data_IF_752973761396
#
_entry.id   IF_752973761396
#
_cell.length_a   1.000
_cell.length_b   1.000
_cell.length_c   1.000
_cell.angle_alpha   90.00
_cell.angle_beta   90.00
_cell.angle_gamma   90.00
#
_symmetry.space_group_name_H-M   'P 1'
#
loop_
_entity.id
_entity.type
_entity.pdbx_description
1 polymer ?
#
# COMPACT_ATOMS: atom_id res chain seq x y z
N UNK A 1 48.10 -11.24 19.26
CA UNK A 1 47.45 -9.65 18.79
C UNK A 1 46.54 -10.03 18.33
N UNK A 2 45.40 -9.56 18.45
CA UNK A 2 43.85 -9.61 17.88
C UNK A 2 43.57 -8.46 17.54
N UNK A 3 43.57 -8.01 16.32
CA UNK A 3 43.05 -6.71 15.31
C UNK A 3 41.65 -6.96 15.23
N UNK A 4 40.64 -5.92 16.20
CA UNK A 4 39.55 -5.81 16.18
C UNK A 4 39.23 -4.99 14.54
N UNK A 5 37.78 -6.14 13.95
CA UNK A 5 37.47 -5.33 12.56
C UNK A 5 37.39 -3.89 12.47
N UNK A 6 37.38 -3.09 11.14
CA UNK A 6 37.38 -1.98 11.34
C UNK A 6 35.67 -1.68 11.57
N UNK A 7 35.58 -0.75 11.98
CA UNK A 7 33.98 -0.39 12.05
C UNK A 7 33.89 0.60 10.92
N UNK A 8 32.87 0.00 10.30
CA UNK A 8 32.56 0.98 9.09
C UNK A 8 31.91 2.07 9.85
N UNK A 9 32.36 3.39 9.76
CA UNK A 9 31.22 4.51 9.76
C UNK A 9 30.07 4.37 9.19
N UNK A 10 29.21 4.57 9.95
CA UNK A 10 27.70 4.87 9.86
C UNK A 10 26.96 6.30 9.65
N UNK A 11 26.90 6.58 8.43
CA UNK A 11 26.98 7.87 7.36
C UNK A 11 25.62 8.20 7.86
N UNK A 12 25.56 8.78 9.31
CA UNK A 12 24.01 9.83 9.50
C UNK A 12 24.23 11.07 8.36
N UNK A 13 22.44 10.77 7.64
CA UNK A 13 22.33 11.42 7.10
C UNK A 13 22.28 12.85 7.93
N UNK A 14 22.02 14.02 7.49
CA UNK A 14 21.95 15.17 7.61
C UNK A 14 20.64 15.68 7.95
N UNK A 15 20.22 15.71 8.89
CA UNK A 15 18.61 16.74 9.22
C UNK A 15 17.25 15.44 9.24
N UNK A 16 17.69 14.22 9.51
CA UNK A 16 16.32 13.18 9.78
C UNK A 16 17.22 12.07 11.04
N UNK A 17 16.79 12.45 12.38
CA UNK A 17 17.35 11.48 13.17
C UNK A 17 16.98 10.57 13.44
N UNK A 18 17.70 9.26 12.96
CA UNK A 18 17.18 7.87 13.12
C UNK A 18 17.21 6.97 12.21
N UNK A 19 18.03 8.06 11.30
CA UNK A 19 18.14 6.72 9.56
C UNK A 19 19.73 6.83 9.55
N UNK A 20 19.91 5.22 9.50
CA UNK A 20 21.43 4.49 9.12
C UNK A 20 21.25 3.93 8.02
N UNK A 21 22.35 4.20 7.18
CA UNK A 21 22.51 3.51 6.20
C UNK A 21 23.96 2.84 6.03
N UNK A 22 23.90 1.80 5.44
CA UNK A 22 25.12 0.97 5.27
C UNK A 22 25.02 -0.59 4.42
N UNK A 23 26.08 -1.84 4.94
CA UNK A 23 26.24 -2.89 3.55
C UNK A 23 25.81 -3.75 4.23
N UNK A 24 25.11 -4.45 4.28
CA UNK A 24 24.94 -6.18 4.56
C UNK A 24 26.48 -7.08 4.30
N UNK A 25 25.93 -8.40 5.33
CA UNK A 25 26.59 -9.45 5.24
C UNK A 25 27.24 -9.90 3.74
N UNK A 26 26.31 -9.76 3.04
CA UNK A 26 26.31 -10.03 1.99
C UNK A 26 26.28 -8.87 0.77
N UNK A 27 26.34 -7.84 0.89
CA UNK A 27 26.87 -6.73 -0.04
C UNK A 27 25.65 -5.85 -0.30
N UNK A 28 24.52 -6.36 0.19
CA UNK A 28 23.12 -5.49 -0.48
C UNK A 28 23.32 -4.03 0.26
N UNK A 29 22.78 -2.75 -0.44
CA UNK A 29 22.54 -1.79 0.49
C UNK A 29 21.51 -2.26 1.67
N UNK A 30 21.68 -1.39 2.34
CA UNK A 30 20.99 -1.94 3.54
C UNK A 30 20.22 -0.50 4.65
N UNK A 31 19.44 -0.22 5.11
CA UNK A 31 19.09 1.17 5.75
C UNK A 31 18.04 1.04 7.22
N UNK A 32 18.20 1.11 8.50
CA UNK A 32 17.53 1.08 9.10
C UNK A 32 16.74 2.68 9.92
N UNK A 33 15.32 2.51 10.05
CA UNK A 33 14.49 3.47 9.97
C UNK A 33 13.65 3.09 11.76
N UNK A 34 14.17 3.53 12.91
CA UNK A 34 13.63 3.18 13.83
C UNK A 34 14.10 1.41 14.00
N UNK A 35 12.39 1.07 14.10
CA UNK A 35 12.61 -0.98 14.24
C UNK A 35 12.71 -0.96 12.95
N UNK A 36 12.44 -0.34 11.58
CA UNK A 36 12.52 -1.02 10.46
C UNK A 36 13.94 -0.95 9.77
N UNK A 37 14.05 -1.98 9.13
CA UNK A 37 15.05 -2.33 8.10
C UNK A 37 14.69 -2.68 6.95
N UNK A 38 15.48 -2.13 5.80
CA UNK A 38 15.35 -2.23 4.34
C UNK A 38 16.54 -2.50 4.01
N UNK A 39 16.33 -3.28 2.89
CA UNK A 39 17.11 -3.80 1.81
C UNK A 39 16.84 -4.14 0.51
N UNK A 40 17.86 -3.57 -0.43
CA UNK A 40 17.87 -3.46 -1.87
C UNK A 40 18.26 -4.50 -2.27
N UNK A 41 17.58 -5.73 -2.21
CA UNK A 41 18.13 -7.75 -2.69
C UNK A 41 17.90 -7.58 -4.18
N UNK A 42 18.96 -8.37 -4.93
CA UNK A 42 18.79 -8.53 -5.54
C UNK A 42 17.92 -10.14 -6.16
N UNK A 43 17.35 -10.26 -7.05
CA UNK A 43 16.13 -11.53 -7.70
C UNK A 43 17.38 -12.29 -8.24
N UNK A 44 16.82 -13.57 -8.98
CA UNK A 44 17.51 -14.55 -9.59
C UNK A 44 17.61 -14.01 -11.08
N UNK A 45 16.44 -13.23 -11.43
CA UNK A 45 16.46 -12.14 -12.80
C UNK A 45 17.45 -11.20 -12.97
N UNK A 46 18.56 -10.79 -11.57
CA UNK A 46 19.51 -9.74 -12.12
C UNK A 46 18.74 -8.27 -11.58
N UNK A 47 17.32 -8.34 -11.39
CA UNK A 47 16.58 -7.00 -10.98
C UNK A 47 17.12 -6.98 -9.52
N UNK A 48 16.64 -5.15 -9.21
CA UNK A 48 17.16 -5.03 -7.38
C UNK A 48 15.09 -4.84 -7.16
N UNK A 49 14.94 -5.58 -5.88
CA UNK A 49 13.80 -5.04 -5.57
C UNK A 49 13.99 -4.40 -3.70
N UNK A 50 13.16 -3.58 -3.54
CA UNK A 50 12.94 -3.18 -1.72
C UNK A 50 12.22 -4.15 -0.91
N UNK A 51 13.22 -4.92 0.09
CA UNK A 51 12.93 -5.57 0.91
C UNK A 51 12.54 -5.13 2.29
N UNK A 52 12.10 -5.60 3.28
CA UNK A 52 11.86 -4.89 4.78
C UNK A 52 11.66 -5.91 5.41
N UNK A 53 12.54 -5.55 6.77
CA UNK A 53 12.19 -6.34 8.14
C UNK A 53 12.29 -6.02 9.31
N UNK A 54 11.31 -6.18 10.06
CA UNK A 54 11.31 -5.46 11.87
C UNK A 54 12.06 -6.53 12.75
N UNK A 55 12.47 -5.66 13.58
CA UNK A 55 13.35 -5.46 14.89
C UNK A 55 14.22 -6.66 14.66
N UNK A 56 15.29 -6.34 13.75
CA UNK A 56 16.51 -7.08 13.42
C UNK A 56 17.46 -6.82 14.58
N UNK A 57 17.42 -8.17 15.33
CA UNK A 57 18.44 -7.97 16.50
C UNK A 57 20.11 -8.21 16.64
N UNK A 58 20.51 -8.66 14.84
CA UNK A 58 21.77 -8.20 14.87
C UNK A 58 22.07 -7.18 14.45
N UNK A 59 23.53 -7.24 14.43
CA UNK A 59 24.36 -5.27 13.94
C UNK A 59 24.15 -5.62 11.94
N UNK A 60 23.76 -4.43 11.70
CA UNK A 60 23.80 -3.92 9.99
C UNK A 60 24.58 -4.70 9.24
N UNK A 61 25.54 -4.90 9.17
CA UNK A 61 27.13 -5.24 8.96
C UNK A 61 26.49 -7.09 9.09
N UNK A 62 25.84 -7.88 9.66
CA UNK A 62 25.88 -9.15 9.97
C UNK A 62 24.05 -9.39 9.21
N UNK A 63 23.44 -8.43 8.48
CA UNK A 63 22.70 -9.09 7.95
C UNK A 63 22.66 -9.87 6.94
N UNK A 64 21.80 -10.34 6.10
CA UNK A 64 21.40 -11.52 4.87
C UNK A 64 20.22 -11.10 4.52
N UNK A 65 20.33 -11.32 3.32
CA UNK A 65 18.88 -11.55 2.56
C UNK A 65 17.78 -12.60 3.19
N UNK A 66 18.26 -13.48 3.94
CA UNK A 66 17.48 -14.71 4.89
C UNK A 66 16.83 -13.67 5.77
N UNK A 67 17.52 -12.40 6.21
CA UNK A 67 16.46 -11.92 7.46
C UNK A 67 15.45 -10.74 6.83
N UNK A 68 15.25 -10.32 5.72
CA UNK A 68 14.00 -9.69 5.26
C UNK A 68 13.19 -10.77 4.57
N UNK A 69 11.90 -10.52 5.26
CA UNK A 69 10.52 -11.16 5.02
C UNK A 69 9.48 -10.14 3.92
N UNK A 70 9.78 -8.86 3.91
CA UNK A 70 8.81 -7.70 3.78
C UNK A 70 8.78 -7.77 2.16
N UNK A 71 8.12 -7.76 1.25
CA UNK A 71 8.55 -7.85 -0.28
C UNK A 71 6.89 -6.89 -1.19
N UNK A 72 7.83 -5.94 -1.31
CA UNK A 72 6.13 -4.99 -1.88
C UNK A 72 6.54 -5.27 -3.51
N UNK A 73 6.96 -6.20 -4.16
CA UNK A 73 7.40 -6.31 -5.83
C UNK A 73 7.77 -5.26 -6.09
N UNK A 74 8.79 -4.20 -5.49
CA UNK A 74 9.00 -2.86 -5.99
C UNK A 74 10.22 -3.16 -6.97
N UNK A 75 10.28 -2.46 -7.89
CA UNK A 75 12.08 -2.53 -8.35
C UNK A 75 12.63 -0.99 -7.80
N UNK A 76 13.75 -1.02 -7.45
CA UNK A 76 14.57 -0.15 -7.08
C UNK A 76 15.85 0.38 -7.67
N UNK A 77 15.81 1.13 -7.66
CA UNK A 77 17.40 1.45 -7.96
C UNK A 77 18.04 2.25 -6.70
N UNK A 78 19.18 2.49 -6.73
CA UNK A 78 19.84 3.36 -4.98
C UNK A 78 19.37 4.55 -4.93
N UNK A 79 19.02 5.33 -6.11
CA UNK A 79 18.27 6.19 -5.83
C UNK A 79 16.89 6.23 -5.20
N UNK A 80 15.91 5.60 -5.66
CA UNK A 80 14.24 5.36 -5.49
C UNK A 80 14.35 3.86 -4.13
N UNK A 81 15.33 3.71 -3.75
CA UNK A 81 15.88 3.00 -2.71
C UNK A 81 15.82 4.23 -1.47
N UNK A 82 17.19 4.76 -1.27
CA UNK A 82 16.97 6.15 -0.61
C UNK A 82 15.79 6.89 -0.42
N UNK A 83 14.85 7.19 -1.62
CA UNK A 83 13.75 8.15 -1.39
C UNK A 83 13.25 7.14 -0.40
N UNK A 84 12.53 6.00 -0.94
CA UNK A 84 11.43 5.33 0.14
C UNK A 84 12.45 5.52 1.70
N UNK A 85 13.57 5.30 2.06
CA UNK A 85 14.28 4.96 3.22
C UNK A 85 13.63 6.47 3.57
N UNK A 86 13.83 7.78 3.10
CA UNK A 86 13.90 8.53 4.02
C UNK A 86 12.71 8.92 4.26
N UNK A 87 11.38 8.93 2.56
CA UNK A 87 10.29 8.82 2.98
C UNK A 87 9.32 8.65 4.22
N UNK A 88 10.03 6.86 4.74
CA UNK A 88 10.00 6.36 5.38
C UNK A 88 9.97 6.98 7.09
N UNK A 89 11.42 7.44 6.91
CA UNK A 89 11.54 8.47 8.50
C UNK A 89 10.92 9.48 8.14
N UNK A 90 10.66 10.65 7.35
CA UNK A 90 9.42 11.64 7.44
C UNK A 90 8.35 10.80 8.18
N UNK A 91 7.35 9.91 7.65
CA UNK A 91 6.28 9.82 8.16
C UNK A 91 6.56 8.98 9.68
N UNK A 92 7.41 8.46 10.09
CA UNK A 92 7.91 7.94 11.46
C UNK A 92 7.84 9.61 12.46
N UNK A 93 8.86 10.67 11.88
CA UNK A 93 9.18 11.53 12.28
C UNK A 93 7.65 12.28 12.77
N UNK A 94 6.91 12.71 11.76
CA UNK A 94 5.64 13.25 11.18
C UNK A 94 4.38 12.69 12.63
N UNK A 95 4.36 10.99 12.42
CA UNK A 95 3.61 10.56 13.30
C UNK A 95 4.06 10.67 14.52
N UNK A 96 5.20 10.64 14.98
CA UNK A 96 5.42 10.86 16.54
C UNK A 96 4.85 12.06 17.10
N UNK A 97 4.82 13.27 15.80
CA UNK A 97 4.07 14.55 16.58
C UNK A 97 3.27 14.72 15.85
N UNK A 98 2.18 13.99 16.17
CA UNK A 98 0.59 13.76 16.14
C UNK A 98 0.27 13.59 17.53
N UNK A 99 -0.78 13.89 18.19
CA UNK A 99 -1.27 13.65 19.23
C UNK A 99 -2.16 12.40 19.64
N UNK A 100 -1.76 11.16 18.41
CA UNK A 100 -2.33 10.27 18.61
C UNK A 100 -2.09 9.02 19.58
N UNK A 101 -2.97 8.64 20.60
CA UNK A 101 -2.88 7.53 21.71
C UNK A 101 -3.55 6.49 21.65
N UNK A 102 -3.30 5.04 21.97
CA UNK A 102 -3.89 3.94 21.96
C UNK A 102 -4.65 3.95 23.19
N UNK A 103 -6.22 3.30 23.03
CA UNK A 103 -6.69 2.88 24.37
C UNK A 103 -6.94 1.14 24.25
N UNK A 104 -7.76 0.75 25.34
CA UNK A 104 -8.37 -0.47 25.12
C UNK A 104 -10.21 -0.32 24.74
N UNK A 105 -10.52 -1.06 24.12
CA UNK A 105 -11.78 -0.80 23.31
C UNK A 105 -12.40 -2.05 23.58
N UNK A 106 -13.66 -2.43 23.57
CA UNK A 106 -14.34 -2.92 23.24
C UNK A 106 -15.74 -2.71 22.91
N UNK A 107 -15.81 -1.45 21.83
CA UNK A 107 -16.93 -0.95 21.36
C UNK A 107 -17.32 -1.91 19.93
N UNK A 108 -18.49 -2.36 20.04
CA UNK A 108 -19.15 -2.63 18.54
C UNK A 108 -18.99 -2.14 17.64
N UNK A 109 -18.36 -2.78 16.23
CA UNK A 109 -17.84 -1.86 15.33
C UNK A 109 -19.03 -3.08 14.34
N UNK A 110 -19.07 -2.49 13.01
CA UNK A 110 -19.97 -2.80 11.71
C UNK A 110 -18.32 -4.34 11.29
N UNK A 111 -17.62 -4.77 11.95
CA UNK A 111 -16.93 -5.43 11.65
C UNK A 111 -16.07 -6.64 12.99
N UNK A 112 -17.08 -6.14 13.64
CA UNK A 112 -16.94 -6.63 15.06
C UNK A 112 -16.45 -6.37 16.49
N UNK A 113 -16.47 -7.05 17.34
CA UNK A 113 -15.99 -6.33 18.82
C UNK A 113 -14.68 -5.70 18.43
N UNK A 114 -14.85 -4.79 18.97
CA UNK A 114 -12.96 -3.49 19.00
C UNK A 114 -12.44 -4.35 19.67
N UNK A 115 -10.47 -4.78 19.35
CA UNK A 115 -9.64 -5.22 20.13
C UNK A 115 -8.71 -4.32 20.60
N UNK A 116 -8.56 -3.10 20.09
CA UNK A 116 -8.22 -1.74 20.35
C UNK A 116 -8.84 -0.60 19.90
N UNK A 117 -8.17 0.15 19.96
CA UNK A 117 -8.41 1.79 19.18
C UNK A 117 -7.48 2.88 19.32
N UNK A 118 -7.28 3.59 18.57
CA UNK A 118 -6.15 4.75 18.65
C UNK A 118 -6.89 6.20 18.16
N UNK A 119 -6.66 6.93 19.19
CA UNK A 119 -8.05 8.43 19.02
C UNK A 119 -6.81 9.28 18.00
N UNK A 120 -7.33 9.72 17.51
CA UNK A 120 -6.45 10.84 16.43
C UNK A 120 -6.85 12.23 17.01
N UNK A 121 -8.42 12.74 17.15
CA UNK A 121 -8.56 13.32 17.74
C UNK A 121 -10.31 13.09 18.68
N UNK A 122 -10.70 14.22 19.02
CA UNK A 122 -12.05 13.85 19.92
C UNK A 122 -12.81 13.74 18.90
N UNK A 123 -13.86 12.50 18.76
CA UNK A 123 -14.61 12.41 17.72
C UNK A 123 -14.04 12.13 16.39
N UNK A 124 -12.76 11.37 16.93
CA UNK A 124 -11.79 10.43 15.26
C UNK A 124 -11.14 9.85 15.80
N UNK A 125 -11.81 8.44 15.78
CA UNK A 125 -11.39 7.00 16.91
C UNK A 125 -11.13 5.74 15.70
N UNK A 126 -9.90 5.31 15.22
CA UNK A 126 -9.61 4.22 14.48
C UNK A 126 -9.96 3.10 15.73
N UNK A 127 -10.81 1.90 15.26
CA UNK A 127 -10.77 0.78 15.82
C UNK A 127 -10.44 -0.43 14.57
N UNK A 128 -9.63 -1.21 15.56
CA UNK A 128 -9.20 -2.97 15.19
C UNK A 128 -10.19 -3.71 15.75
N UNK A 129 -10.43 -4.83 14.87
CA UNK A 129 -10.88 -5.95 15.66
C UNK A 129 -9.86 -7.20 14.62
N UNK A 130 -10.56 -8.34 14.83
CA UNK A 130 -10.38 -9.70 14.34
C UNK A 130 -9.83 -9.77 12.84
N UNK A 131 -10.55 -9.06 11.94
CA UNK A 131 -10.46 -9.26 10.41
C UNK A 131 -10.32 -8.32 10.01
N UNK A 132 -10.71 -6.87 10.21
CA UNK A 132 -10.88 -5.57 9.70
C UNK A 132 -10.81 -4.56 10.47
N UNK A 133 -10.72 -3.31 10.33
CA UNK A 133 -10.44 -2.07 11.36
C UNK A 133 -11.08 -1.05 10.19
N UNK A 134 -11.45 -0.21 11.16
CA UNK A 134 -11.92 1.43 10.65
C UNK A 134 -12.12 2.36 11.26
N UNK A 135 -12.03 4.03 11.02
CA UNK A 135 -12.82 4.68 11.59
C UNK A 135 -14.22 4.77 12.14
N UNK A 136 -14.38 5.35 13.29
CA UNK A 136 -15.46 5.72 13.67
C UNK A 136 -15.43 7.58 13.63
N UNK A 137 -15.70 8.19 13.30
CA UNK A 137 -16.67 9.55 13.44
C UNK A 137 -17.65 9.91 14.56
N UNK A 138 -17.64 11.05 15.56
CA UNK A 138 -18.60 11.06 15.58
C UNK A 138 -19.97 11.68 15.04
N UNK A 139 -20.78 12.51 15.30
CA UNK A 139 -21.94 12.93 14.46
C UNK A 139 -21.20 14.57 14.01
N UNK A 140 -21.02 15.02 14.88
CA UNK A 140 -20.80 16.67 14.28
C UNK A 140 -19.16 16.44 13.59
N UNK A 141 -18.32 15.84 14.12
CA UNK A 141 -17.35 15.13 12.92
C UNK A 141 -17.58 14.53 11.51
N UNK A 142 -18.71 13.73 11.47
CA UNK A 142 -19.05 13.06 10.45
C UNK A 142 -19.81 14.27 9.28
N UNK A 143 -20.71 15.38 9.96
CA UNK A 143 -21.18 16.26 9.07
C UNK A 143 -20.07 17.10 8.54
N UNK A 144 -18.86 16.73 8.89
CA UNK A 144 -17.78 18.16 7.67
C UNK A 144 -17.44 17.10 6.61
N UNK A 145 -17.39 15.79 6.68
CA UNK A 145 -17.39 14.64 5.17
C UNK A 145 -18.41 15.05 4.52
N UNK A 146 -18.12 15.55 3.34
CA UNK A 146 -18.82 15.96 2.24
C UNK A 146 -19.90 15.12 1.64
N UNK A 147 -20.81 15.74 1.72
CA UNK A 147 -22.59 14.78 1.09
C UNK A 147 -21.76 13.04 0.40
N UNK A 148 -21.05 13.23 -1.28
CA UNK A 148 -21.15 12.18 -1.74
C UNK A 148 -19.72 11.37 -1.20
N UNK A 149 -19.32 11.84 -0.42
CA UNK A 149 -18.19 10.10 0.49
C UNK A 149 -18.99 10.10 2.15
N UNK A 150 -20.04 11.10 2.21
CA UNK A 150 -20.62 10.37 3.88
C UNK A 150 -20.95 9.71 4.55
N UNK A 151 -20.02 8.75 5.14
CA UNK A 151 -21.37 7.38 5.79
C UNK A 151 -22.32 7.71 6.40
N UNK A 152 -23.32 7.16 6.21
CA UNK A 152 -24.44 7.60 7.15
C UNK A 152 -24.25 7.21 8.80
N UNK A 153 -23.84 6.01 9.47
CA UNK A 153 -23.50 5.34 10.80
C UNK A 153 -21.77 6.38 11.31
N UNK A 154 -21.07 7.00 9.96
CA UNK A 154 -19.91 7.63 10.46
C UNK A 154 -19.06 6.50 10.55
N UNK A 155 -19.27 5.37 10.07
CA UNK A 155 -17.86 4.47 9.90
C UNK A 155 -17.36 3.88 8.98
N UNK A 156 -15.74 4.01 8.81
CA UNK A 156 -15.41 4.21 7.53
C UNK A 156 -14.61 3.16 7.71
N UNK A 157 -14.38 2.29 6.63
CA UNK A 157 -13.89 0.97 6.59
C UNK A 157 -12.11 1.39 6.71
N UNK A 158 -11.36 0.45 6.58
CA UNK A 158 -9.87 0.42 6.73
C UNK A 158 -9.03 0.30 5.32
N UNK A 159 -9.73 -0.68 4.32
CA UNK A 159 -9.16 -0.50 3.28
C UNK A 159 -9.21 0.51 2.07
N UNK A 160 -10.39 1.10 2.11
CA UNK A 160 -10.13 2.27 1.18
C UNK A 160 -11.21 3.66 1.93
N UNK A 161 -12.13 3.29 2.92
CA UNK A 161 -13.04 4.56 3.50
C UNK A 161 -12.06 5.14 4.14
N UNK A 162 -11.37 4.53 4.89
CA UNK A 162 -10.29 5.43 6.11
C UNK A 162 -9.50 6.88 5.20
N UNK A 163 -9.55 6.88 3.61
CA UNK A 163 -9.06 8.16 2.81
C UNK A 163 -9.86 8.86 3.33
N UNK A 164 -10.95 9.14 3.23
CA UNK A 164 -12.66 10.10 3.07
C UNK A 164 -11.92 10.76 4.21
N UNK A 165 -11.69 9.92 5.52
CA UNK A 165 -11.54 10.69 6.97
C UNK A 165 -9.80 11.30 6.93
N UNK A 166 -8.89 11.11 6.07
CA UNK A 166 -7.73 11.86 5.87
C UNK A 166 -8.17 12.55 4.97
N UNK A 167 -8.76 13.13 4.08
CA UNK A 167 -9.02 14.08 3.25
C UNK A 167 -9.30 15.16 3.68
N UNK A 168 -10.42 14.56 4.88
CA UNK A 168 -11.59 15.61 5.61
C UNK A 168 -10.76 16.08 6.49
N UNK A 169 -9.98 15.57 7.42
CA UNK A 169 -8.88 16.04 8.42
C UNK A 169 -7.57 15.77 8.54
N UNK A 170 -6.88 16.79 7.25
CA UNK A 170 -5.77 16.57 6.73
C UNK A 170 -4.41 16.69 7.57
N UNK A 171 -5.17 17.44 8.87
CA UNK A 171 -3.97 18.02 9.83
C UNK A 171 -3.97 16.60 11.06
N UNK A 172 -4.78 15.92 11.29
CA UNK A 172 -4.35 14.50 11.77
C UNK A 172 -3.55 13.37 11.01
N UNK A 173 -3.10 13.75 9.82
CA UNK A 173 -2.36 12.44 9.26
C UNK A 173 -0.80 13.08 8.52
N UNK A 174 -0.05 12.17 8.31
CA UNK A 174 1.30 12.48 7.93
C UNK A 174 1.43 13.32 6.63
N UNK A 175 2.00 13.80 5.64
CA UNK A 175 1.94 13.79 4.62
C UNK A 175 2.10 12.32 3.75
N UNK A 176 2.96 11.22 3.98
CA UNK A 176 2.50 10.38 3.81
C UNK A 176 1.79 9.70 3.68
N UNK A 177 0.41 9.53 4.67
CA UNK A 177 -0.81 9.24 4.56
C UNK A 177 -1.83 10.23 4.00
N UNK A 178 -1.77 11.48 3.92
CA UNK A 178 -2.23 12.14 2.88
C UNK A 178 -2.49 11.81 1.26
N UNK A 179 -1.21 11.82 0.80
CA UNK A 179 -0.60 10.98 -0.46
C UNK A 179 -1.26 10.30 -0.59
N UNK A 180 -1.14 8.69 0.24
CA UNK A 180 -2.12 7.94 0.07
C UNK A 180 -3.55 7.70 -0.13
N UNK A 181 -4.22 9.13 0.68
CA UNK A 181 -5.38 9.06 1.31
C UNK A 181 -5.88 10.12 -0.52
N UNK A 182 -5.15 10.70 -0.70
CA UNK A 182 -5.30 11.26 -2.17
C UNK A 182 -5.78 10.53 -3.32
N UNK A 183 -4.75 9.09 -3.78
CA UNK A 183 -4.78 8.52 -4.51
C UNK A 183 -6.22 7.14 -4.40
N UNK A 184 -5.99 6.66 -2.73
CA UNK A 184 -7.05 5.81 -2.65
C UNK A 184 -8.78 6.61 -3.28
N UNK A 185 -8.95 7.74 -2.76
CA UNK A 185 -10.03 8.37 -3.12
C UNK A 185 -10.00 8.76 -4.74
N UNK A 186 -8.89 9.24 -5.27
CA UNK A 186 -9.32 9.32 -6.59
C UNK A 186 -9.58 7.92 -7.47
N UNK A 187 -8.96 6.91 -7.01
CA UNK A 187 -9.11 5.09 -7.31
C UNK A 187 -10.72 4.61 -7.05
N UNK A 188 -10.76 5.01 -6.16
CA UNK A 188 -12.51 4.32 -5.53
C UNK A 188 -13.69 5.25 -5.48
N UNK A 189 -13.53 6.76 -5.76
CA UNK A 189 -14.33 7.26 -5.90
C UNK A 189 -14.31 8.79 -6.86
N UNK A 190 -13.49 8.59 -7.95
CA UNK A 190 -13.26 9.45 -9.14
C UNK A 190 -14.60 10.57 -9.48
N UNK A 191 -15.19 9.93 -9.07
CA UNK A 191 -16.82 11.07 -9.70
C UNK A 191 -16.87 12.01 -8.41
N UNK A 192 -16.62 11.55 -7.15
CA UNK A 192 -17.27 12.19 -5.54
C UNK A 192 -15.44 13.40 -5.84
N UNK A 193 -14.53 12.90 -6.02
CA UNK A 193 -12.93 13.72 -6.54
C UNK A 193 -13.59 14.68 -7.36
N UNK A 194 -13.62 14.34 -8.44
CA UNK A 194 -14.18 15.61 -9.63
C UNK A 194 -15.12 16.69 -9.45
N UNK A 195 -16.51 16.17 -8.52
CA UNK A 195 -17.17 17.35 -8.29
C UNK A 195 -16.87 18.01 -6.80
N UNK A 196 -16.52 17.44 -6.24
CA UNK A 196 -15.52 18.22 -4.85
C UNK A 196 -14.58 19.22 -4.72
N UNK A 197 -13.30 18.60 -5.61
CA UNK A 197 -12.31 19.52 -5.85
C UNK A 197 -11.97 19.90 -7.21
N UNK A 198 -13.46 19.78 -8.55
CA UNK A 198 -13.34 20.90 -9.75
C UNK A 198 -12.03 20.53 -10.80
N UNK A 199 -11.71 19.40 -10.07
CA UNK A 199 -10.66 18.77 -11.19
C UNK A 199 -10.90 17.78 -11.98
N UNK A 200 -11.10 17.45 -13.23
CA UNK A 200 -10.65 16.19 -13.92
C UNK A 200 -9.50 15.28 -13.97
N UNK A 201 -9.92 14.59 -13.39
CA UNK A 201 -8.69 12.91 -13.95
C UNK A 201 -8.68 12.52 -15.40
N UNK A 202 -7.25 12.90 -15.25
CA UNK A 202 -6.96 12.08 -16.40
C UNK A 202 -6.72 10.48 -16.53
N UNK A 203 -6.24 10.24 -17.60
CA UNK A 203 -6.19 8.80 -17.83
C UNK A 203 -4.81 8.27 -17.14
N UNK A 204 -4.75 7.29 -16.39
CA UNK A 204 -3.86 6.83 -15.42
C UNK A 204 -3.37 7.46 -13.64
N UNK A 205 -4.80 8.50 -13.73
CA UNK A 205 -5.02 9.17 -12.72
C UNK A 205 -6.27 8.16 -11.52
N UNK A 206 -6.79 7.30 -12.02
CA UNK A 206 -7.85 6.39 -11.34
C UNK A 206 -7.92 5.60 -11.70
N UNK A 207 -7.52 3.89 -11.48
CA UNK A 207 -8.14 2.87 -12.18
C UNK A 207 -9.15 2.14 -11.86
N UNK A 208 -10.40 3.00 -11.20
CA UNK A 208 -11.95 2.92 -11.74
C UNK A 208 -11.94 3.52 -12.86
N UNK A 209 -11.82 4.86 -13.29
CA UNK A 209 -12.24 5.47 -13.89
C UNK A 209 -11.59 5.02 -15.73
N UNK A 210 -10.36 4.67 -15.33
CA UNK A 210 -9.41 3.95 -16.68
C UNK A 210 -10.33 2.52 -16.74
N UNK A 211 -10.54 1.76 -16.02
CA UNK A 211 -11.44 0.39 -16.02
C UNK A 211 -12.78 0.91 -16.50
N UNK A 212 -13.46 1.47 -16.53
CA UNK A 212 -14.55 2.52 -17.00
C UNK A 212 -15.07 2.63 -18.30
N UNK A 213 -13.38 3.73 -18.88
CA UNK A 213 -13.28 3.88 -20.07
C UNK A 213 -13.04 2.92 -21.04
N UNK A 214 -12.34 1.73 -20.52
CA UNK A 214 -11.22 0.58 -21.21
C UNK A 214 -13.03 -0.68 -21.23
N UNK A 215 -13.38 -0.61 -20.39
CA UNK A 215 -14.89 -1.52 -20.58
C UNK A 215 -15.57 -0.71 -21.57
N UNK A 216 -16.00 0.37 -21.75
CA UNK A 216 -16.87 1.08 -22.79
C UNK A 216 -16.18 0.79 -24.48
N UNK A 217 -14.47 1.25 -24.18
CA UNK A 217 -13.66 1.13 -25.41
C UNK A 217 -13.63 -0.34 -26.23
N UNK A 218 -13.71 -1.44 -25.32
CA UNK A 218 -14.03 -2.86 -25.96
C UNK A 218 -15.10 -3.40 -25.74
N UNK A 219 -16.29 -3.22 -25.52
CA UNK A 219 -17.87 -3.22 -24.99
C UNK A 219 -18.04 -4.30 -25.92
N UNK A 220 -17.40 -4.27 -27.28
CA UNK A 220 -18.45 -5.38 -27.71
C UNK A 220 -16.98 -6.43 -28.39
N UNK A 221 -15.95 -6.24 -27.53
CA UNK A 221 -15.00 -7.05 -27.92
C UNK A 221 -14.38 -8.19 -26.69
N UNK A 222 -14.25 -9.22 -27.24
CA UNK A 222 -13.59 -10.24 -26.18
C UNK A 222 -12.54 -10.13 -25.55
N UNK A 223 -12.52 -10.22 -24.16
CA UNK A 223 -10.88 -9.14 -23.52
C UNK A 223 -10.79 -10.16 -22.75
N UNK A 224 -9.14 -10.97 -22.72
CA UNK A 224 -8.81 -11.70 -21.86
C UNK A 224 -8.82 -11.22 -20.27
N UNK A 225 -9.91 -11.94 -19.73
CA UNK A 225 -10.43 -11.65 -18.03
C UNK A 225 -9.30 -12.63 -16.86
N UNK A 226 -8.58 -13.32 -17.20
CA UNK A 226 -7.90 -14.72 -16.31
C UNK A 226 -6.69 -15.46 -17.54
N UNK A 227 -5.41 -15.30 -16.90
CA UNK A 227 -4.74 -16.31 -18.26
C UNK A 227 -4.06 -17.21 -16.10
N UNK A 228 -3.95 -18.34 -16.57
CA UNK A 228 -3.69 -19.55 -15.57
C UNK A 228 -3.11 -20.46 -16.86
N UNK A 229 -1.73 -21.28 -15.76
CA UNK A 229 -0.98 -22.33 -16.15
C UNK A 229 -1.88 -23.17 -16.38
N UNK A 230 -2.59 -23.99 -17.19
CA UNK A 230 -2.90 -25.27 -17.36
C UNK A 230 -2.16 -26.51 -16.31
N UNK A 231 -3.50 -26.81 -15.48
CA UNK A 231 -2.81 -27.99 -14.66
C UNK A 231 -3.09 -29.73 -15.45
N UNK A 232 -4.19 -29.39 -16.20
CA UNK A 232 -4.50 -30.78 -17.19
C UNK A 232 -3.62 -31.02 -18.32
N UNK A 233 -3.26 -29.95 -18.55
CA UNK A 233 -2.78 -29.46 -20.43
C UNK A 233 -1.55 -29.25 -19.68
N UNK A 234 0.30 -30.08 -19.92
CA UNK A 234 1.30 -29.56 -20.01
C UNK A 234 1.50 -28.32 -20.92
N UNK A 235 2.23 -27.17 -21.09
CA UNK A 235 2.70 -26.39 -21.96
C UNK A 235 1.41 -25.20 -22.49
N UNK A 236 0.68 -25.17 -21.76
CA UNK A 236 -0.93 -25.08 -22.39
C UNK A 236 -0.97 -23.42 -21.23
N UNK A 237 -1.54 -22.54 -21.37
CA UNK A 237 -2.67 -21.45 -20.41
C UNK A 237 -4.33 -21.88 -20.90
N UNK A 238 -4.79 -22.01 -19.62
CA UNK A 238 -6.19 -21.84 -19.86
C UNK A 238 -6.49 -20.38 -19.78
N UNK A 239 -7.30 -19.79 -20.53
CA UNK A 239 -7.67 -18.54 -20.71
C UNK A 239 -9.21 -18.26 -20.98
N UNK A 240 -9.50 -17.59 -19.84
CA UNK A 240 -10.82 -17.21 -20.02
C UNK A 240 -11.19 -15.65 -20.48
N UNK A 241 -12.05 -15.65 -21.49
CA UNK A 241 -12.21 -14.07 -21.94
C UNK A 241 -13.84 -13.43 -22.02
N UNK A 242 -14.33 -12.60 -21.45
CA UNK A 242 -15.37 -11.97 -21.32
C UNK A 242 -15.60 -10.60 -21.98
N UNK A 243 -16.74 -10.79 -22.54
CA UNK A 243 -16.81 -9.21 -23.32
C UNK A 243 -17.18 -7.85 -22.65
N UNK A 244 -16.11 -7.07 -23.28
CA UNK A 244 -15.69 -5.77 -22.76
C UNK A 244 -14.84 -5.91 -21.45
N UNK A 245 -14.38 -7.30 -21.08
CA UNK A 245 -13.03 -7.45 -20.02
C UNK A 245 -13.74 -7.19 -18.47
N UNK A 246 -15.13 -7.43 -18.37
CA UNK A 246 -16.09 -7.09 -17.42
C UNK A 246 -16.12 -8.44 -16.50
N UNK A 247 -16.01 -8.72 -15.34
CA UNK A 247 -15.94 -9.36 -14.31
C UNK A 247 -16.75 -9.27 -13.56
N UNK A 248 -18.12 -10.22 -12.84
CA UNK A 248 -18.42 -10.34 -12.20
C UNK A 248 -19.35 -11.79 -12.34
N UNK A 249 -20.62 -12.35 -11.64
CA UNK A 249 -21.28 -13.07 -11.58
C UNK A 249 -22.76 -12.71 -12.85
N UNK A 250 -22.63 -13.71 -13.89
CA UNK A 250 -23.58 -13.81 -14.82
C UNK A 250 -23.01 -13.07 -16.12
N UNK A 251 -21.61 -12.72 -16.13
CA UNK A 251 -20.93 -12.47 -16.92
C UNK A 251 -20.74 -13.37 -18.25
N UNK A 252 -21.04 -13.35 -19.54
CA UNK A 252 -21.09 -14.42 -20.77
C UNK A 252 -18.98 -14.70 -20.51
N UNK A 253 -18.81 -15.89 -20.60
CA UNK A 253 -17.32 -16.23 -20.79
C UNK A 253 -17.19 -17.11 -21.83
N UNK A 254 -15.80 -16.68 -22.17
CA UNK A 254 -15.19 -18.15 -23.47
C UNK A 254 -13.97 -18.46 -22.93
N UNK A 255 -14.05 -19.89 -22.98
CA UNK A 255 -12.96 -20.43 -22.46
C UNK A 255 -12.02 -20.87 -23.61
N UNK A 256 -10.61 -20.82 -23.50
CA UNK A 256 -9.50 -21.00 -24.47
C UNK A 256 -8.47 -21.88 -24.21
N UNK A 257 -7.88 -22.97 -24.62
CA UNK A 257 -6.60 -23.19 -24.43
C UNK A 257 -5.64 -23.18 -25.40
N UNK A 258 -4.52 -22.33 -24.97
CA UNK A 258 -3.23 -21.33 -25.57
C UNK A 258 -2.47 -22.10 -25.53
N UNK A 259 -1.23 -22.47 -26.49
CA UNK A 259 -0.19 -23.04 -26.06
C UNK A 259 0.97 -21.66 -25.38
N UNK A 260 1.28 -22.42 -24.17
CA UNK A 260 2.07 -20.81 -23.54
C UNK A 260 3.31 -20.36 -24.12
N UNK A 261 3.77 -21.04 -25.51
CA UNK A 261 4.82 -20.13 -26.35
C UNK A 261 3.87 -19.19 -27.31
N UNK A 262 2.66 -19.31 -27.23
CA UNK A 262 1.60 -18.07 -27.96
C UNK A 262 1.17 -17.14 -27.67
N UNK A 263 1.37 -17.54 -25.86
CA UNK A 263 0.94 -16.45 -24.95
C UNK A 263 1.57 -15.44 -24.69
N UNK A 264 1.85 -14.32 -24.46
CA UNK A 264 2.64 -13.22 -24.15
C UNK A 264 1.99 -12.09 -23.22
N UNK A 265 2.65 -12.01 -21.96
CA UNK A 265 1.98 -11.07 -21.25
C UNK A 265 2.93 -9.54 -21.76
N UNK A 266 2.07 -9.24 -22.58
CA UNK A 266 2.19 -7.88 -22.84
C UNK A 266 2.83 -6.53 -21.44
#
# INVERSE_FOLDING_TARGET
MNASPPVHPQTETPGLPGVSFGTSADGMPVALVGDTAFAMAKARDGRRYLVTAWRLSKPMGEWTRDDFYGHSGERADEAAFRARVLENAEHQHEKRALSRHEICSRASTPWGASQGATVYAEGVTSHSTAGHGGFKLSAERNRKVHPMLRSAGGWYEEDAAWAIVAITFPHLFTAFERRCAERTVKDSWPDAWEAIFGTILQPGESHEKDRRSFEREHADHWVVASAITSKHEPGFVEVVATLGGKRGAGTEERRFLVPSGEYSIG
#
